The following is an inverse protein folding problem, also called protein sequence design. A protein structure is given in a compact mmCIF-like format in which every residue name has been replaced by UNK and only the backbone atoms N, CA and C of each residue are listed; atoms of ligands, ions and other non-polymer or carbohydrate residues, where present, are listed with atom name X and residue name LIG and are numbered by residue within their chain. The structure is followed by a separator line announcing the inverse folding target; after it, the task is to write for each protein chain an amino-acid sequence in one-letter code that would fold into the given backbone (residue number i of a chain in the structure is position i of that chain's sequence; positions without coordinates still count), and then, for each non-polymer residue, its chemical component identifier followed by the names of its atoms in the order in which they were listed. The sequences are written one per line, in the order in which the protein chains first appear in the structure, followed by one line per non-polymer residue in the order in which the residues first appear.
data_IF_933148105420
#
_entry.id   IF_933148105420
#
_cell.length_a   1.000
_cell.length_b   1.000
_cell.length_c   1.000
_cell.angle_alpha   90.00
_cell.angle_beta   90.00
_cell.angle_gamma   90.00
#
_symmetry.space_group_name_H-M   'P 1'
#
loop_
_entity.id
_entity.type
_entity.pdbx_description
1 polymer ?
#
# COMPACT_ATOMS: atom_id res chain seq x y z
N UNK A 1 -12.16 -13.31 21.62
CA UNK A 1 -11.83 -12.73 22.64
C UNK A 1 -10.32 -12.41 21.71
N UNK A 2 -9.91 -11.43 21.91
CA UNK A 2 -8.30 -10.83 21.55
C UNK A 2 -7.52 -11.30 22.05
N UNK A 3 -6.38 -12.32 21.28
CA UNK A 3 -5.64 -13.05 21.94
C UNK A 3 -4.84 -12.38 23.07
N UNK A 4 -4.48 -11.83 23.83
CA UNK A 4 -3.76 -11.59 25.17
C UNK A 4 -2.09 -11.41 24.33
N UNK A 5 -1.62 -9.78 23.96
CA UNK A 5 -0.51 -9.79 23.62
C UNK A 5 0.42 -9.38 24.69
N UNK A 6 1.97 -9.86 24.80
CA UNK A 6 2.63 -9.19 26.09
C UNK A 6 2.88 -7.63 25.28
N UNK A 7 3.36 -6.66 27.10
CA UNK A 7 3.24 -5.72 27.13
C UNK A 7 4.47 -5.11 26.22
N UNK A 8 5.80 -5.93 26.20
CA UNK A 8 6.39 -5.65 25.05
C UNK A 8 6.83 -5.60 23.80
N UNK A 9 5.76 -6.78 22.99
CA UNK A 9 5.50 -6.34 21.77
C UNK A 9 4.80 -5.02 21.18
N UNK A 10 3.86 -4.63 22.19
CA UNK A 10 2.68 -3.82 21.66
C UNK A 10 4.02 -2.33 21.96
N UNK A 11 4.72 -2.18 23.06
CA UNK A 11 5.38 -1.15 22.97
C UNK A 11 6.35 -0.91 22.10
N UNK A 12 7.41 -2.02 21.53
CA UNK A 12 7.97 -2.40 20.63
C UNK A 12 7.74 -1.82 18.96
N UNK A 13 6.21 -2.03 19.13
CA UNK A 13 5.76 -1.59 17.92
C UNK A 13 5.18 -0.42 17.61
N UNK A 14 5.04 0.80 18.71
CA UNK A 14 4.30 1.37 19.32
C UNK A 14 6.24 2.54 18.97
N UNK A 15 7.32 2.15 19.19
CA UNK A 15 8.64 2.24 19.26
C UNK A 15 8.96 1.97 17.93
N UNK A 16 8.89 1.51 16.82
CA UNK A 16 9.05 1.28 15.58
C UNK A 16 8.27 2.11 15.01
N UNK A 17 7.05 2.54 15.08
CA UNK A 17 6.07 3.35 14.26
C UNK A 17 7.00 4.74 14.37
N UNK A 18 7.17 5.13 15.64
CA UNK A 18 8.49 6.51 16.22
C UNK A 18 9.00 6.62 15.31
N UNK A 19 10.16 5.50 15.11
CA UNK A 19 11.53 5.61 14.79
C UNK A 19 11.36 5.75 12.95
N UNK A 20 9.87 4.94 12.68
CA UNK A 20 10.30 5.48 11.07
C UNK A 20 9.34 6.39 10.37
N UNK A 21 9.17 7.51 11.77
CA UNK A 21 7.95 8.78 11.57
C UNK A 21 6.66 8.38 11.50
N UNK A 22 5.97 7.22 11.43
CA UNK A 22 4.63 6.68 10.90
C UNK A 22 3.79 7.57 12.20
N UNK A 23 4.06 7.63 13.32
CA UNK A 23 3.95 8.68 14.52
C UNK A 23 4.64 9.71 14.80
N UNK A 24 4.02 10.62 15.02
CA UNK A 24 4.87 11.90 15.09
C UNK A 24 3.70 12.81 15.74
N UNK A 25 4.84 13.47 16.91
CA UNK A 25 4.35 14.62 18.06
C UNK A 25 4.25 16.06 17.21
N UNK A 26 3.27 16.50 17.34
CA UNK A 26 3.19 17.81 16.78
C UNK A 26 3.11 18.97 17.90
N UNK A 27 3.41 20.27 17.55
CA UNK A 27 3.87 21.57 18.03
C UNK A 27 1.88 21.85 18.33
N UNK A 28 1.76 22.67 19.65
CA UNK A 28 0.65 22.79 19.88
C UNK A 28 -0.36 23.54 18.73
N UNK A 29 0.73 24.73 17.83
CA UNK A 29 0.81 25.63 17.51
C UNK A 29 -0.24 24.72 15.83
N UNK A 30 0.25 23.75 15.88
CA UNK A 30 -0.13 22.74 14.60
C UNK A 30 -1.61 22.61 14.73
N UNK A 31 -2.88 22.80 13.64
CA UNK A 31 -3.87 22.43 13.25
C UNK A 31 -4.64 22.91 14.78
N UNK A 32 -4.27 24.12 15.59
CA UNK A 32 -5.24 24.94 16.23
C UNK A 32 -4.45 26.66 16.19
N UNK A 33 -5.61 27.52 16.28
CA UNK A 33 -5.90 28.33 15.76
C UNK A 33 -5.28 28.80 17.24
N UNK A 34 -4.39 30.06 17.96
CA UNK A 34 -3.98 30.46 19.21
C UNK A 34 -4.78 32.23 19.09
N UNK A 35 -4.96 32.58 20.85
CA UNK A 35 -6.02 33.85 21.10
C UNK A 35 -4.99 34.55 20.79
N UNK A 36 -4.56 36.07 21.11
CA UNK A 36 -3.57 36.95 21.65
C UNK A 36 -4.37 37.83 22.33
N UNK A 37 -4.50 38.60 23.11
CA UNK A 37 -5.01 39.34 23.81
C UNK A 37 -4.38 40.61 23.45
N UNK A 38 -5.31 41.69 22.73
CA UNK A 38 -5.24 42.88 22.20
C UNK A 38 -4.91 43.87 23.58
N UNK A 39 -3.80 45.07 23.33
CA UNK A 39 -3.71 45.57 24.26
C UNK A 39 -4.79 46.93 24.96
N UNK A 40 -5.48 47.25 23.64
CA UNK A 40 -6.78 47.89 24.01
C UNK A 40 -8.27 47.21 24.63
N UNK A 41 -7.65 45.80 24.73
CA UNK A 41 -9.15 44.78 25.29
C UNK A 41 -9.70 43.84 23.87
N UNK A 42 -9.80 42.84 24.30
CA UNK A 42 -10.14 41.48 23.12
C UNK A 42 -9.50 40.86 22.66
N UNK A 43 -9.91 39.93 22.06
CA UNK A 43 -9.01 38.59 21.70
C UNK A 43 -8.65 38.81 19.94
N UNK A 44 -7.44 38.64 19.67
CA UNK A 44 -7.11 37.97 17.99
C UNK A 44 -7.15 36.71 17.87
N UNK A 45 -8.10 36.30 16.99
CA UNK A 45 -7.57 35.11 16.31
C UNK A 45 -6.06 34.87 15.55
N UNK A 46 -5.33 33.61 15.78
CA UNK A 46 -3.96 33.71 14.78
C UNK A 46 -3.99 32.33 14.79
N UNK A 47 -4.60 31.84 13.79
CA UNK A 47 -4.41 30.65 12.56
C UNK A 47 -3.13 30.15 12.97
N UNK A 48 -3.24 28.67 13.63
CA UNK A 48 -1.65 27.84 13.94
C UNK A 48 -1.52 27.11 12.23
N UNK A 49 -0.31 26.93 11.89
CA UNK A 49 -0.35 26.35 10.47
C UNK A 49 -0.79 24.95 10.64
N UNK A 50 -1.70 24.73 9.45
CA UNK A 50 -2.28 23.95 9.44
C UNK A 50 -1.53 22.18 9.54
N UNK A 51 0.11 21.99 9.04
CA UNK A 51 0.45 21.38 9.25
C UNK A 51 1.78 21.57 9.67
N UNK A 52 2.72 20.96 10.30
CA UNK A 52 4.25 21.37 10.71
C UNK A 52 4.79 21.42 9.70
N UNK A 53 5.71 22.65 9.85
CA UNK A 53 7.00 22.84 8.92
C UNK A 53 7.95 21.91 8.67
N UNK A 54 8.05 21.35 9.99
CA UNK A 54 9.59 20.60 9.53
C UNK A 54 9.16 18.93 9.01
N UNK A 55 8.17 18.11 9.47
CA UNK A 55 7.82 17.42 9.06
C UNK A 55 6.73 16.97 7.68
N UNK A 56 5.68 18.09 7.65
CA UNK A 56 5.16 18.29 6.48
C UNK A 56 3.37 17.35 7.36
N UNK A 57 3.56 16.92 8.35
CA UNK A 57 2.70 16.20 9.27
C UNK A 57 1.20 17.21 9.19
N UNK A 58 -0.16 16.51 9.43
CA UNK A 58 -1.17 17.72 10.05
C UNK A 58 -1.91 16.66 10.63
N UNK A 59 -2.14 17.30 12.00
CA UNK A 59 -3.06 16.83 12.88
C UNK A 59 -4.49 16.13 12.28
N UNK A 60 -4.66 14.98 12.68
CA UNK A 60 -5.51 14.33 12.21
C UNK A 60 -7.31 14.61 13.83
N UNK A 61 -8.16 14.83 13.42
CA UNK A 61 -9.20 15.18 14.52
C UNK A 61 -9.62 14.43 15.19
N UNK A 62 -8.96 13.00 14.99
CA UNK A 62 -9.27 11.93 16.41
C UNK A 62 -7.81 11.14 16.77
N UNK A 63 -6.53 12.57 16.53
CA UNK A 63 -5.54 11.94 17.11
C UNK A 63 -5.19 11.94 18.56
N UNK A 64 -4.59 11.28 19.09
CA UNK A 64 -4.24 11.40 20.59
C UNK A 64 -3.32 12.68 20.63
N UNK A 65 -3.79 13.93 21.27
CA UNK A 65 -2.45 14.85 21.29
C UNK A 65 -1.52 14.32 22.13
N UNK A 66 -0.26 14.84 22.08
CA UNK A 66 0.03 15.91 21.08
C UNK A 66 0.31 14.94 19.68
N UNK A 67 0.58 13.43 19.71
CA UNK A 67 0.28 12.74 18.61
C UNK A 67 -0.24 12.61 17.83
N UNK A 68 0.02 12.28 15.86
CA UNK A 68 -0.64 11.79 14.86
C UNK A 68 0.08 10.55 14.34
N UNK A 69 -0.73 10.40 13.15
CA UNK A 69 -0.34 9.79 12.59
C UNK A 69 -0.23 9.58 11.09
N UNK A 70 0.92 9.35 10.14
CA UNK A 70 1.20 9.94 8.80
C UNK A 70 0.58 8.94 8.05
N UNK A 71 0.49 9.52 6.77
CA UNK A 71 -0.32 8.16 5.62
C UNK A 71 0.98 7.09 5.07
N UNK A 72 2.07 7.69 5.04
CA UNK A 72 3.30 6.69 4.52
C UNK A 72 4.25 8.06 4.81
N UNK A 73 5.58 7.32 5.49
CA UNK A 73 6.66 8.06 5.10
C UNK A 73 7.91 7.88 4.20
N UNK A 74 8.93 8.51 4.64
CA UNK A 74 9.93 8.45 3.56
C UNK A 74 10.90 7.00 3.64
N UNK A 75 10.63 6.34 4.90
CA UNK A 75 11.45 4.85 4.85
C UNK A 75 10.46 3.64 3.83
N UNK A 76 9.25 4.41 4.42
CA UNK A 76 8.08 3.64 3.61
C UNK A 76 8.30 3.42 1.92
N UNK A 77 8.83 4.67 1.11
CA UNK A 77 8.99 5.02 -0.06
C UNK A 77 9.99 4.39 -0.29
N UNK A 78 11.05 4.76 0.57
CA UNK A 78 12.69 4.37 -0.10
C UNK A 78 12.69 2.80 0.25
N UNK A 79 12.38 2.26 1.12
CA UNK A 79 11.99 0.62 1.32
C UNK A 79 11.07 0.01 0.27
N UNK A 80 10.39 0.38 -0.27
CA UNK A 80 9.82 -0.12 -1.39
C UNK A 80 10.90 0.03 -3.11
N UNK A 81 11.27 1.06 -3.04
CA UNK A 81 12.25 1.43 -4.25
C UNK A 81 13.10 0.50 -4.47
N UNK A 82 14.08 0.72 -3.20
CA UNK A 82 15.13 -0.86 -2.93
C UNK A 82 14.42 -2.00 -3.62
N UNK A 83 13.56 -2.18 -3.22
CA UNK A 83 12.90 -3.60 -2.95
C UNK A 83 12.99 -4.27 -4.50
N UNK A 84 11.99 -3.29 -4.84
CA UNK A 84 11.49 -2.73 -6.43
C UNK A 84 12.45 -3.27 -7.37
N UNK A 85 13.56 -2.06 -7.55
CA UNK A 85 14.63 -2.40 -7.54
C UNK A 85 16.28 -3.55 -7.70
N UNK A 86 15.76 -3.84 -6.03
CA UNK A 86 16.49 -5.29 -6.36
C UNK A 86 16.00 -6.46 -7.19
N UNK A 87 14.37 -6.94 -7.05
CA UNK A 87 13.85 -7.93 -7.43
C UNK A 87 14.02 -7.69 -9.18
N UNK A 88 13.81 -6.53 -10.01
CA UNK A 88 13.87 -6.28 -11.25
C UNK A 88 15.52 -6.58 -11.57
N UNK A 89 16.22 -5.94 -10.38
CA UNK A 89 18.01 -6.76 -10.84
C UNK A 89 18.01 -8.23 -10.90
N UNK A 90 17.78 -9.23 -9.83
CA UNK A 90 17.96 -10.19 -9.71
C UNK A 90 16.96 -10.74 -10.82
N UNK A 91 15.75 -10.66 -11.18
CA UNK A 91 15.10 -11.31 -12.31
C UNK A 91 16.01 -11.02 -13.79
N UNK A 92 16.52 -9.88 -14.39
CA UNK A 92 16.88 -9.51 -15.13
C UNK A 92 18.21 -10.53 -15.13
N UNK A 93 18.75 -10.36 -14.45
CA UNK A 93 20.07 -10.95 -14.09
C UNK A 93 19.56 -12.98 -14.47
N UNK A 94 18.63 -13.33 -14.12
CA UNK A 94 18.20 -15.05 -14.06
C UNK A 94 17.90 -15.36 -14.81
N UNK A 95 17.33 -13.98 -16.02
CA UNK A 95 16.92 -14.35 -17.86
C UNK A 95 18.19 -14.38 -18.16
N UNK A 96 19.53 -13.87 -17.65
CA UNK A 96 20.85 -13.62 -18.77
C UNK A 96 20.55 -11.94 -19.39
N UNK A 97 20.16 -11.21 -18.85
CA UNK A 97 20.43 -9.42 -19.84
C UNK A 97 21.59 -9.10 -19.54
N UNK A 98 21.96 -8.48 -20.09
CA UNK A 98 22.99 -7.18 -19.59
C UNK A 98 23.03 -6.58 -18.57
N UNK A 99 24.27 -5.86 -17.61
CA UNK A 99 23.88 -5.28 -17.11
C UNK A 99 23.33 -3.83 -17.65
N UNK A 100 22.23 -3.42 -16.91
CA UNK A 100 21.66 -2.33 -17.00
C UNK A 100 22.09 -0.78 -17.68
N UNK A 101 22.08 -0.35 -19.20
CA UNK A 101 22.34 0.95 -19.41
C UNK A 101 21.75 2.05 -18.23
N UNK A 102 21.03 2.80 -19.42
CA UNK A 102 20.34 3.83 -19.11
C UNK A 102 19.07 3.07 -18.56
N UNK A 103 18.44 3.89 -17.31
CA UNK A 103 17.40 2.81 -16.32
C UNK A 103 16.36 3.98 -16.91
N UNK A 104 15.37 3.02 -17.71
CA UNK A 104 14.23 3.64 -18.34
C UNK A 104 13.23 4.19 -17.09
N UNK A 105 12.35 4.83 -16.79
CA UNK A 105 11.58 5.62 -15.82
C UNK A 105 9.99 4.19 -16.11
N UNK A 106 9.37 3.93 -15.07
CA UNK A 106 8.42 3.37 -15.00
C UNK A 106 7.23 4.28 -16.28
N UNK A 107 7.24 5.17 -15.65
CA UNK A 107 6.43 6.07 -16.39
C UNK A 107 7.42 7.76 -17.14
N UNK A 108 7.11 8.29 -17.84
CA UNK A 108 7.84 9.89 -18.41
C UNK A 108 6.98 11.16 -18.03
N UNK A 109 7.86 12.15 -17.88
CA UNK A 109 6.99 13.46 -17.48
C UNK A 109 5.84 14.06 -17.61
N UNK A 110 5.49 13.49 -19.09
CA UNK A 110 4.16 13.55 -19.55
C UNK A 110 3.11 13.01 -19.08
N UNK A 111 3.38 11.69 -18.74
CA UNK A 111 2.40 10.56 -18.12
C UNK A 111 2.42 10.99 -16.62
N UNK A 112 3.52 11.28 -15.98
CA UNK A 112 2.87 11.83 -14.59
C UNK A 112 2.59 12.43 -14.34
N UNK A 113 2.20 13.62 -15.14
CA UNK A 113 1.73 15.09 -14.67
C UNK A 113 0.55 14.92 -15.30
N UNK A 114 0.11 13.65 -16.09
CA UNK A 114 -1.38 13.26 -16.01
C UNK A 114 -1.85 12.52 -15.60
N UNK A 115 -1.35 11.99 -13.81
CA UNK A 115 -1.91 10.67 -13.51
C UNK A 115 -3.14 11.42 -12.55
N UNK A 116 -4.37 10.72 -12.62
CA UNK A 116 -5.55 10.24 -11.67
C UNK A 116 -5.49 10.70 -10.66
N UNK A 117 -3.97 10.65 -9.85
CA UNK A 117 -3.76 10.31 -8.61
C UNK A 117 -3.27 11.58 -7.86
N UNK A 118 -3.50 11.84 -6.44
CA UNK A 118 -2.99 13.16 -6.05
C UNK A 118 -2.07 12.45 -5.60
N UNK A 119 -0.34 13.94 -5.10
CA UNK A 119 0.53 13.68 -4.88
C UNK A 119 0.49 13.06 -3.62
N UNK A 120 1.13 12.13 -3.44
CA UNK A 120 1.22 10.97 -2.45
C UNK A 120 2.26 9.95 -2.66
N UNK A 121 2.18 8.34 -2.03
CA UNK A 121 2.99 7.08 -1.91
C UNK A 121 2.89 6.92 -3.38
N UNK A 122 1.99 6.61 -3.77
CA UNK A 122 1.55 6.24 -5.24
C UNK A 122 2.24 6.81 -6.31
N UNK A 123 2.50 8.72 -6.80
CA UNK A 123 2.77 9.18 -7.12
C UNK A 123 4.12 9.72 -7.32
N UNK A 124 4.75 9.24 -5.70
CA UNK A 124 6.52 9.49 -5.58
C UNK A 124 7.06 8.27 -5.80
N UNK A 125 6.52 6.82 -5.63
CA UNK A 125 6.86 5.59 -6.03
C UNK A 125 6.88 5.77 -7.86
N UNK A 126 5.87 5.85 -8.29
CA UNK A 126 5.91 5.92 -9.46
C UNK A 126 6.43 6.96 -10.52
N UNK A 127 6.83 8.14 -9.97
CA UNK A 127 7.65 8.83 -10.56
C UNK A 127 9.35 8.28 -10.53
N UNK A 128 9.94 7.59 -9.47
CA UNK A 128 11.05 6.65 -9.37
C UNK A 128 11.62 5.62 -9.57
N UNK A 129 10.15 4.86 -10.02
CA UNK A 129 10.28 3.15 -10.37
C UNK A 129 10.82 3.11 -11.54
N UNK A 130 11.85 1.89 -11.67
CA UNK A 130 12.68 1.97 -13.17
C UNK A 130 11.27 0.66 -13.72
N UNK A 131 11.35 1.09 -14.89
CA UNK A 131 10.37 0.02 -15.62
C UNK A 131 11.33 -1.28 -16.20
N UNK A 132 11.21 -2.45 -15.51
CA UNK A 132 11.42 -3.73 -15.26
C UNK A 132 11.39 -4.03 -17.19
N UNK A 133 12.97 -4.89 -17.96
CA UNK A 133 13.18 -5.21 -19.04
C UNK A 133 12.35 -6.49 -19.26
N UNK A 134 11.44 -6.95 -18.44
CA UNK A 134 10.93 -8.60 -18.62
C UNK A 134 8.87 -8.16 -18.19
N UNK A 135 8.56 -8.59 -18.77
CA UNK A 135 6.86 -9.01 -18.58
C UNK A 135 6.09 -9.03 -17.10
N UNK A 136 6.72 -10.19 -16.56
CA UNK A 136 6.27 -11.07 -15.58
C UNK A 136 6.83 -10.73 -13.92
N UNK A 137 6.38 -9.87 -13.39
CA UNK A 137 6.64 -9.53 -11.89
C UNK A 137 6.54 -10.57 -11.06
N UNK A 138 5.49 -11.41 -11.00
CA UNK A 138 5.48 -12.44 -9.66
C UNK A 138 4.46 -13.54 -10.91
N UNK A 139 3.64 -14.74 -10.69
CA UNK A 139 3.52 -15.87 -11.01
C UNK A 139 1.73 -15.22 -11.87
N UNK A 140 1.91 -14.77 -12.92
CA UNK A 140 0.76 -13.81 -13.82
C UNK A 140 0.44 -12.81 -13.46
N UNK A 141 1.25 -11.93 -12.87
CA UNK A 141 1.00 -10.64 -12.56
C UNK A 141 2.28 -9.56 -13.46
N UNK A 142 1.80 -9.19 -14.49
CA UNK A 142 3.04 -8.09 -15.19
C UNK A 142 2.56 -6.74 -14.51
N UNK A 143 3.64 -6.14 -14.81
CA UNK A 143 3.54 -4.43 -14.56
C UNK A 143 2.71 -3.70 -15.52
N UNK A 144 1.53 -3.32 -14.74
CA UNK A 144 0.54 -2.46 -15.51
C UNK A 144 1.52 -1.76 -16.83
N UNK A 145 1.53 -1.38 -17.73
CA UNK A 145 1.33 -0.17 -19.19
C UNK A 145 0.76 0.92 -18.76
N UNK A 146 2.03 1.59 -19.12
CA UNK A 146 1.68 3.33 -18.86
C UNK A 146 0.06 3.90 -18.94
N UNK A 147 -0.47 3.22 -20.45
CA UNK A 147 -1.65 3.70 -20.70
C UNK A 147 -2.76 3.01 -19.66
N UNK A 148 -2.39 1.97 -19.01
CA UNK A 148 -3.49 1.33 -18.07
C UNK A 148 -3.39 1.97 -16.54
N UNK A 149 -1.89 2.37 -16.22
CA UNK A 149 -1.36 3.43 -15.27
C UNK A 149 -2.36 4.44 -15.50
N UNK A 150 -2.43 5.47 -16.48
CA UNK A 150 -3.56 6.37 -16.52
C UNK A 150 -4.60 6.70 -16.69
N UNK A 151 -4.79 5.17 -17.06
CA UNK A 151 -6.77 4.37 -17.47
C UNK A 151 -6.91 3.81 -16.33
N UNK A 152 -6.49 3.80 -14.75
CA UNK A 152 -7.50 3.27 -13.69
C UNK A 152 -8.60 2.75 -14.04
N UNK A 153 -8.99 1.29 -13.51
CA UNK A 153 -10.32 0.67 -13.74
C UNK A 153 -11.42 1.18 -12.50
N UNK A 154 -10.36 1.83 -11.39
CA UNK A 154 -11.31 2.56 -10.42
C UNK A 154 -10.64 3.94 -10.08
N UNK A 155 -11.58 5.59 -10.56
CA UNK A 155 -10.66 6.47 -9.79
C UNK A 155 -11.59 7.27 -9.12
N UNK A 156 -11.66 7.78 -8.15
CA UNK A 156 -12.15 8.86 -7.49
C UNK A 156 -12.23 10.48 -7.58
N UNK A 157 -12.91 11.09 -7.85
CA UNK A 157 -12.97 12.87 -7.46
C UNK A 157 -13.62 13.46 -6.66
N UNK A 158 -12.75 14.16 -5.67
CA UNK A 158 -13.78 14.98 -4.84
C UNK A 158 -14.53 15.65 -5.44
N UNK A 159 -15.95 15.70 -5.07
CA UNK A 159 -16.83 16.72 -5.45
C UNK A 159 -16.41 17.73 -4.92
N UNK A 160 -16.76 19.04 -5.26
CA UNK A 160 -16.56 20.25 -4.31
C UNK A 160 -15.47 21.02 -3.29
N UNK A 161 -14.00 20.04 -3.26
CA UNK A 161 -13.06 20.23 -3.16
C UNK A 161 -12.34 21.80 -3.98
N UNK A 162 -12.21 22.85 -2.83
CA UNK A 162 -11.52 24.10 -2.79
C UNK A 162 -10.45 23.48 -3.92
N UNK A 163 -9.68 24.07 -4.67
CA UNK A 163 -8.66 23.86 -5.79
C UNK A 163 -7.17 24.12 -4.68
N UNK A 164 -7.14 24.55 -3.62
CA UNK A 164 -6.25 24.17 -2.87
C UNK A 164 -5.99 23.20 -1.91
N UNK A 165 -6.89 22.81 -1.66
CA UNK A 165 -6.98 21.64 -0.27
C UNK A 165 -6.50 20.45 -0.80
N UNK A 166 -5.81 19.64 -0.36
CA UNK A 166 -5.31 18.10 -1.15
C UNK A 166 -6.27 17.47 -0.56
N UNK A 167 -6.54 16.86 -1.45
CA UNK A 167 -7.82 15.30 -1.80
C UNK A 167 -7.63 14.84 -0.16
N UNK A 168 -8.88 14.36 0.16
CA UNK A 168 -9.05 13.82 1.66
C UNK A 168 -8.99 11.85 1.06
N UNK A 169 -9.32 11.46 0.16
CA UNK A 169 -9.18 10.36 -0.60
C UNK A 169 -8.30 10.35 -1.46
N UNK A 170 -7.38 8.86 -1.39
CA UNK A 170 -6.71 8.72 -2.76
C UNK A 170 -7.12 7.46 -3.03
N UNK A 171 -7.53 7.44 -4.53
CA UNK A 171 -7.65 6.33 -5.61
C UNK A 171 -7.12 4.76 -5.15
N UNK A 172 -7.54 3.87 -5.85
CA UNK A 172 -6.69 2.67 -5.93
C UNK A 172 -5.42 2.48 -6.88
N UNK A 173 -4.21 1.88 -6.93
CA UNK A 173 -3.58 1.77 -8.18
C UNK A 173 -3.61 0.33 -8.33
N UNK A 174 -3.85 -0.09 -9.77
CA UNK A 174 -3.61 -1.36 -10.15
C UNK A 174 -2.32 -1.22 -10.87
N UNK A 175 -1.05 -1.33 -9.91
CA UNK A 175 0.31 -1.46 -10.46
C UNK A 175 1.05 -3.14 -10.88
N UNK A 176 0.47 -4.08 -10.30
CA UNK A 176 0.44 -5.63 -11.35
C UNK A 176 -0.56 -5.98 -11.48
N UNK A 177 -1.00 -6.20 -12.90
CA UNK A 177 -1.93 -6.75 -13.42
C UNK A 177 -2.03 -8.16 -14.05
N UNK A 178 -3.24 -8.34 -13.77
CA UNK A 178 -3.40 -9.79 -14.51
C UNK A 178 -4.63 -9.58 -15.74
N UNK A 179 -4.71 -10.13 -16.77
CA UNK A 179 -6.17 -9.92 -17.53
C UNK A 179 -7.14 -11.09 -17.57
N UNK A 180 -7.43 -11.21 -16.17
CA UNK A 180 -8.59 -11.76 -15.72
C UNK A 180 -9.26 -10.54 -14.54
N UNK A 181 -10.66 -11.10 -14.49
CA UNK A 181 -11.38 -9.94 -13.82
C UNK A 181 -12.20 -11.03 -12.55
N UNK A 182 -12.41 -10.46 -11.60
CA UNK A 182 -13.46 -10.47 -10.52
C UNK A 182 -14.19 -9.69 -10.38
N UNK A 183 -15.61 -9.76 -9.29
CA UNK A 183 -16.55 -9.36 -8.96
C UNK A 183 -16.21 -8.07 -8.09
N UNK A 184 -16.30 -6.97 -7.68
CA UNK A 184 -16.22 -6.06 -6.97
C UNK A 184 -16.84 -6.23 -5.62
N UNK A 185 -17.57 -6.56 -5.68
CA UNK A 185 -18.81 -6.86 -4.31
C UNK A 185 -18.24 -7.34 -3.09
N UNK A 186 -17.41 -8.16 -3.64
CA UNK A 186 -16.59 -8.89 -2.12
C UNK A 186 -15.57 -7.66 -1.61
N UNK A 187 -15.01 -6.53 -2.56
CA UNK A 187 -13.63 -5.88 -2.15
C UNK A 187 -14.51 -5.08 -1.07
N UNK A 188 -14.06 -5.25 0.17
CA UNK A 188 -14.29 -4.45 1.60
C UNK A 188 -13.85 -2.64 1.33
N UNK A 189 -12.34 -2.95 0.72
CA UNK A 189 -11.68 -2.11 0.64
C UNK A 189 -12.24 -0.53 -0.43
N UNK A 190 -12.88 -1.85 -1.56
CA UNK A 190 -13.85 -0.48 -2.49
C UNK A 190 -14.92 -0.02 -1.73
N UNK A 191 -15.09 -0.32 -0.81
CA UNK A 191 -16.71 -0.02 -0.40
C UNK A 191 -16.84 1.71 0.27
N UNK A 192 -15.61 2.34 0.64
CA UNK A 192 -15.35 3.70 0.43
C UNK A 192 -15.60 4.40 -0.77
N UNK A 193 -15.71 3.94 -1.26
CA UNK A 193 -16.33 4.39 -2.53
C UNK A 193 -17.59 4.21 -3.56
N UNK A 194 -18.27 3.69 -2.52
CA UNK A 194 -20.03 3.53 -3.12
C UNK A 194 -20.19 4.49 -3.22
N UNK A 195 -21.35 5.35 -3.92
CA UNK A 195 -22.08 4.35 -4.80
C UNK A 195 -21.22 4.87 -6.00
N UNK A 196 -20.05 5.58 -6.21
CA UNK A 196 -19.00 5.61 -7.32
C UNK A 196 -18.69 4.40 -7.87
N UNK A 197 -18.36 3.05 -7.58
CA UNK A 197 -17.99 1.88 -8.15
C UNK A 197 -18.95 1.31 -7.94
N UNK A 198 -20.30 0.59 -8.60
CA UNK A 198 -21.05 -0.31 -8.20
C UNK A 198 -20.83 -1.52 -7.82
N UNK A 199 -21.36 -2.56 -6.63
CA UNK A 199 -20.87 -3.79 -6.30
C UNK A 199 -20.58 -4.96 -7.90
N UNK A 200 -21.91 -4.37 -8.42
CA UNK A 200 -21.94 -5.15 -10.20
C UNK A 200 -20.36 -5.02 -11.16
N UNK A 201 -19.73 -4.05 -10.95
CA UNK A 201 -18.16 -3.95 -11.35
C UNK A 201 -17.60 -5.12 -11.66
N UNK A 202 -16.72 -5.26 -12.74
CA UNK A 202 -15.28 -5.92 -12.37
C UNK A 202 -14.42 -5.49 -12.25
N UNK A 203 -13.83 -6.24 -11.11
CA UNK A 203 -12.27 -5.75 -10.94
C UNK A 203 -11.40 -6.96 -11.69
N UNK A 204 -10.34 -6.03 -12.18
CA UNK A 204 -9.39 -6.49 -12.71
C UNK A 204 -8.40 -7.25 -11.50
N UNK A 205 -7.98 -8.57 -11.90
CA UNK A 205 -7.36 -9.16 -10.52
C UNK A 205 -5.58 -8.53 -10.69
N UNK A 206 -4.75 -8.58 -9.54
CA UNK A 206 -3.60 -8.18 -9.41
C UNK A 206 -3.39 -7.37 -8.78
N UNK A 207 -2.48 -7.13 -8.27
CA UNK A 207 -2.16 -6.24 -6.88
C UNK A 207 -2.72 -4.67 -6.99
N UNK A 208 -3.02 -4.33 -6.43
CA UNK A 208 -3.36 -2.61 -5.92
C UNK A 208 -2.60 -2.51 -4.50
N UNK A 209 -2.00 -1.22 -5.57
CA UNK A 209 -2.25 -0.07 -3.95
C UNK A 209 -3.50 0.06 -3.45
N UNK A 210 -3.95 0.21 -2.19
CA UNK A 210 -5.63 0.30 -1.98
C UNK A 210 -5.35 1.59 -1.28
N UNK A 211 -6.94 1.62 -1.89
CA UNK A 211 -7.19 2.80 -1.18
C UNK A 211 -6.57 3.65 -0.01
N UNK A 212 -6.77 5.04 0.75
CA UNK A 212 -6.70 5.23 1.31
C UNK A 212 -7.33 6.78 1.56
N UNK A 213 -7.84 7.12 3.52
CA UNK A 213 -8.88 8.16 3.59
C UNK A 213 -7.85 8.60 4.51
N UNK A 214 -7.21 9.83 4.26
CA UNK A 214 -5.80 10.61 4.99
C UNK A 214 -6.57 11.52 6.54
N UNK A 215 -8.05 11.26 6.40
CA UNK A 215 -8.68 12.16 7.68
C UNK A 215 -8.62 10.39 8.49
N UNK A 216 -8.68 9.54 8.10
CA UNK A 216 -9.05 8.02 8.95
C UNK A 216 -7.81 8.12 9.92
N UNK A 217 -8.23 8.02 11.31
CA UNK A 217 -7.38 7.54 12.19
C UNK A 217 -6.36 6.80 12.12
N UNK A 218 -6.17 5.65 11.20
CA UNK A 218 -5.21 5.36 10.81
C UNK A 218 -4.94 5.25 9.76
N UNK A 219 -4.03 6.51 8.76
CA UNK A 219 -4.08 6.30 7.17
C UNK A 219 -3.23 5.64 6.55
N UNK A 220 -3.09 5.21 5.68
CA UNK A 220 -2.19 3.71 4.80
C UNK A 220 -2.02 4.19 3.66
N UNK A 221 -1.49 5.31 3.09
CA UNK A 221 -1.40 5.43 1.19
C UNK A 221 -0.18 4.08 0.95
N UNK A 222 0.54 2.75 1.46
CA UNK A 222 1.23 2.37 1.30
C UNK A 222 0.71 1.35 1.16
N UNK A 223 -0.52 0.62 1.39
CA UNK A 223 -0.91 -0.36 2.00
C UNK A 223 -1.18 -0.94 0.48
N UNK A 224 -1.66 -2.69 0.51
CA UNK A 224 -1.74 -3.22 -0.98
C UNK A 224 -2.69 -4.80 -0.53
N UNK A 225 -3.38 -4.47 -1.70
CA UNK A 225 -4.02 -5.74 -2.10
C UNK A 225 -3.74 -6.68 -3.13
N UNK A 226 -3.78 -7.86 -2.96
CA UNK A 226 -3.96 -9.29 -4.08
C UNK A 226 -4.84 -9.44 -4.22
N UNK A 227 -5.36 -9.12 -5.43
CA UNK A 227 -6.82 -9.57 -5.87
C UNK A 227 -6.78 -10.69 -6.80
N UNK A 228 -6.98 -11.88 -6.04
CA UNK A 228 -7.04 -13.24 -7.28
C UNK A 228 -8.14 -13.61 -7.74
N UNK A 229 -8.21 -14.57 -8.94
CA UNK A 229 -9.78 -14.88 -9.56
C UNK A 229 -9.50 -16.36 -8.15
N UNK A 230 -11.14 -16.23 -8.01
CA UNK A 230 -11.73 -17.29 -6.71
C UNK A 230 -10.68 -18.54 -6.81
N UNK A 231 -9.85 -19.42 -5.98
CA UNK A 231 -9.40 -20.52 -6.14
C UNK A 231 -9.12 -21.18 -4.84
N UNK A 232 -9.25 -20.67 -3.82
CA UNK A 232 -9.47 -21.72 -2.76
C UNK A 232 -10.72 -22.47 -2.01
N UNK A 233 -10.47 -23.80 -2.13
CA UNK A 233 -11.73 -24.28 -1.17
C UNK A 233 -10.90 -25.65 -0.71
N UNK A 234 -10.16 -25.88 -0.43
CA UNK A 234 -9.56 -26.93 0.44
C UNK A 234 -9.40 -26.68 1.56
N UNK A 235 -9.27 -25.13 1.86
CA UNK A 235 -9.13 -24.59 3.55
C UNK A 235 -7.83 -24.57 4.17
N UNK A 236 -6.92 -24.78 3.59
CA UNK A 236 -5.38 -24.62 4.22
C UNK A 236 -4.92 -23.10 3.93
N UNK A 237 -5.43 -23.11 2.89
CA UNK A 237 -4.45 -20.96 3.16
C UNK A 237 -5.46 -20.16 4.31
N UNK A 238 -4.01 -19.30 4.55
CA UNK A 238 -3.96 -19.20 5.73
C UNK A 238 -3.43 -17.19 5.92
N UNK A 239 -4.33 -16.36 6.45
CA UNK A 239 -3.32 -14.76 6.71
C UNK A 239 -2.63 -14.99 7.41
N UNK A 240 -1.72 -14.25 7.98
CA UNK A 240 -0.98 -13.72 8.69
C UNK A 240 -1.06 -14.02 10.48
N UNK A 241 -1.96 -13.66 10.53
CA UNK A 241 -3.28 -14.14 11.95
C UNK A 241 -3.00 -15.42 12.19
N UNK A 242 -3.01 -16.52 11.28
CA UNK A 242 -3.65 -17.97 11.11
C UNK A 242 -5.06 -18.09 10.71
N UNK A 243 -5.99 -16.91 10.33
CA UNK A 243 -7.13 -17.09 10.50
C UNK A 243 -6.96 -17.41 8.84
N UNK A 244 -8.44 -18.21 8.22
CA UNK A 244 -8.63 -18.26 6.74
C UNK A 244 -8.67 -17.71 6.02
N UNK A 245 -8.62 -17.97 4.71
CA UNK A 245 -8.84 -16.66 3.53
C UNK A 245 -9.97 -17.61 2.98
N UNK A 246 -10.48 -15.82 2.97
CA UNK A 246 -12.25 -16.29 3.10
C UNK A 246 -12.55 -15.13 1.90
N UNK A 247 -11.91 -14.18 1.82
CA UNK A 247 -12.11 -13.24 0.44
C UNK A 247 -11.11 -13.55 -0.89
N UNK A 248 -11.23 -12.42 -2.09
CA UNK A 248 -10.62 -12.62 -3.55
C UNK A 248 -9.35 -12.07 -3.05
N UNK A 249 -9.38 -11.39 -1.94
CA UNK A 249 -8.07 -9.95 -1.18
C UNK A 249 -7.12 -10.63 -0.32
N UNK A 250 -8.08 -11.70 0.49
CA UNK A 250 -7.56 -12.03 1.98
C UNK A 250 -6.23 -12.29 1.91
N UNK A 251 -5.55 -13.21 0.31
CA UNK A 251 -4.15 -13.89 0.50
C UNK A 251 -3.01 -12.81 0.82
N UNK A 252 -2.16 -12.99 1.89
CA UNK A 252 -0.96 -12.32 2.06
C UNK A 252 -1.49 -11.43 3.22
N UNK A 253 -2.62 -11.40 3.34
CA UNK A 253 -3.22 -10.13 4.27
C UNK A 253 -2.98 -10.31 6.11
N UNK A 254 -2.82 -9.49 6.25
CA UNK A 254 -2.51 -9.63 8.17
C UNK A 254 -3.65 -9.88 9.02
N UNK A 255 -5.28 -10.60 8.25
CA UNK A 255 -6.10 -10.79 8.91
C UNK A 255 -6.73 -9.73 9.95
N UNK A 256 -6.83 -10.35 11.52
CA UNK A 256 -7.13 -9.66 12.43
C UNK A 256 -5.70 -8.56 13.00
N UNK A 257 -5.63 -7.28 12.67
CA UNK A 257 -4.25 -6.88 12.77
C UNK A 257 -4.77 -6.45 14.59
N UNK A 258 -3.75 -6.79 15.80
CA UNK A 258 -4.32 -6.50 16.82
C UNK A 258 -3.84 -4.72 17.26
N UNK A 259 -2.91 -4.17 16.66
CA UNK A 259 -2.73 -3.10 16.69
C UNK A 259 -3.12 -1.66 16.16
N UNK A 260 -3.73 -2.39 14.63
CA UNK A 260 -4.52 -1.57 13.88
C UNK A 260 -5.76 -2.15 13.37
N UNK A 261 -6.77 -1.18 13.36
CA UNK A 261 -7.98 -2.10 12.84
C UNK A 261 -7.93 -2.18 11.06
N UNK A 262 -7.95 -2.94 10.51
CA UNK A 262 -8.65 -2.71 8.52
C UNK A 262 -7.17 -2.49 8.30
N UNK A 263 -6.10 -2.36 8.65
CA UNK A 263 -5.23 -2.22 8.06
C UNK A 263 -4.49 -3.05 6.89
N UNK A 264 -3.94 -2.93 5.21
CA UNK A 264 -3.76 -3.62 4.40
C UNK A 264 -2.44 -3.64 4.93
N UNK A 265 -1.18 -4.69 4.13
CA UNK A 265 -0.12 -5.03 4.71
C UNK A 265 0.32 -3.76 3.84
N UNK A 266 1.49 -3.15 4.19
CA UNK A 266 2.36 -2.54 3.12
C UNK A 266 2.70 -3.07 1.69
N UNK A 267 2.74 -2.44 1.18
CA UNK A 267 3.77 -2.89 -0.78
C UNK A 267 5.00 -3.59 0.00
N UNK A 268 5.77 -3.50 0.25
CA UNK A 268 7.01 -3.38 1.02
C UNK A 268 6.91 -4.80 1.09
N UNK A 269 5.90 -5.40 1.76
CA UNK A 269 5.58 -6.81 2.05
C UNK A 269 5.40 -7.85 1.32
N UNK A 270 4.39 -7.73 0.26
CA UNK A 270 4.33 -7.85 -0.94
C UNK A 270 5.71 -8.28 -1.76
N UNK A 271 6.55 -7.09 -1.97
CA UNK A 271 8.25 -7.23 -2.35
C UNK A 271 9.18 -8.25 -2.05
N UNK A 272 8.85 -7.92 -0.44
CA UNK A 272 9.72 -8.95 0.21
C UNK A 272 9.13 -10.77 -0.16
N UNK A 273 8.31 -10.51 -0.19
CA UNK A 273 7.77 -12.23 -0.52
C UNK A 273 7.73 -12.80 -1.99
N UNK A 274 7.59 -11.49 -2.70
CA UNK A 274 7.84 -11.68 -4.16
C UNK A 274 9.62 -12.23 -4.33
N UNK A 275 10.58 -11.32 -3.62
CA UNK A 275 12.05 -11.70 -3.51
C UNK A 275 12.21 -12.86 -3.36
N UNK A 276 11.85 -13.49 -1.16
CA UNK A 276 12.05 -14.69 -0.98
C UNK A 276 11.18 -15.90 -2.01
N UNK A 277 10.59 -15.77 -2.59
CA UNK A 277 9.52 -17.29 -3.48
C UNK A 277 10.89 -17.14 -4.19
N UNK A 278 11.53 -16.15 -5.69
CA UNK A 278 12.40 -16.43 -5.92
C UNK A 278 13.94 -16.90 -5.72
N UNK A 279 14.47 -16.10 -4.33
CA UNK A 279 15.96 -16.66 -3.41
C UNK A 279 15.39 -17.64 -3.30
N UNK A 280 14.34 -18.15 -2.54
CA UNK A 280 14.31 -19.86 -2.30
C UNK A 280 14.28 -20.99 -3.26
N UNK A 281 13.80 -20.81 -4.58
CA UNK A 281 13.85 -21.62 -5.84
C UNK A 281 12.43 -22.02 -5.85
N UNK A 282 11.22 -21.49 -5.34
CA UNK A 282 10.30 -21.68 -5.23
C UNK A 282 9.54 -21.18 -6.72
N UNK A 283 9.65 -20.09 -6.99
CA UNK A 283 8.93 -19.23 -8.27
C UNK A 283 10.71 -19.48 -9.18
N UNK A 284 10.19 -20.38 -10.52
CA UNK A 284 11.12 -20.18 -11.59
C UNK A 284 11.33 -19.21 -11.97
N UNK A 285 11.81 -17.89 -12.93
CA UNK A 285 12.09 -17.44 -13.78
C UNK A 285 12.26 -17.73 -14.99
N UNK A 286 11.91 -17.05 -15.78
CA UNK A 286 12.15 -17.56 -17.36
C UNK A 286 12.37 -16.37 -18.55
N UNK A 287 12.48 -16.33 -19.83
CA UNK A 287 12.69 -15.15 -20.79
C UNK A 287 11.19 -14.54 -20.65
N UNK A 288 10.42 -14.53 -19.98
CA UNK A 288 9.03 -13.30 -19.66
C UNK A 288 9.46 -12.78 -18.58
N UNK A 289 9.58 -13.37 -17.65
CA UNK A 289 10.15 -12.84 -15.90
C UNK A 289 9.80 -14.09 -15.05
N UNK A 290 8.77 -13.64 -13.75
CA UNK A 290 8.63 -14.66 -13.35
C UNK A 290 7.66 -15.47 -14.09
N UNK A 291 7.95 -16.85 -13.64
CA UNK A 291 7.03 -18.14 -14.55
C UNK A 291 6.17 -18.68 -13.61
N UNK A 292 5.24 -18.77 -14.07
CA UNK A 292 3.66 -19.67 -13.61
C UNK A 292 2.50 -18.46 -13.34
N UNK A 293 1.56 -19.08 -14.12
CA UNK A 293 -0.07 -18.45 -14.06
C UNK A 293 -0.59 -18.10 -12.75
N UNK A 294 -1.96 -17.42 -12.71
CA UNK A 294 -2.52 -17.20 -11.27
C UNK A 294 -2.79 -18.64 -10.55
N UNK A 295 -2.53 -19.70 -11.42
CA UNK A 295 -3.11 -21.21 -10.92
C UNK A 295 -1.60 -21.39 -9.59
N UNK A 296 -0.41 -20.38 -10.39
CA UNK A 296 0.75 -20.60 -8.98
C UNK A 296 0.64 -20.19 -7.62
N UNK A 297 -0.51 -19.00 -7.25
CA UNK A 297 -0.99 -18.80 -6.15
C UNK A 297 -1.75 -19.58 -5.42
N UNK A 298 -2.93 -20.92 -5.82
CA UNK A 298 -3.18 -21.84 -5.53
C UNK A 298 -2.19 -22.81 -4.33
N UNK A 299 -1.07 -22.63 -4.77
CA UNK A 299 -0.28 -23.73 -4.01
C UNK A 299 -0.21 -23.22 -2.11
N UNK A 300 -1.15 -21.92 -2.26
CA UNK A 300 -1.24 -21.34 -0.77
C UNK A 300 -2.18 -22.21 -0.24
N UNK A 301 -3.39 -22.68 -0.49
CA UNK A 301 -4.52 -23.55 -0.29
C UNK A 301 -4.28 -25.41 -0.65
N UNK A 302 -2.58 -25.73 -0.27
CA UNK A 302 -2.27 -26.87 0.10
C UNK A 302 -1.79 -27.08 1.65
N UNK A 303 -1.68 -28.29 1.71
CA UNK A 303 -1.24 -28.65 3.25
C UNK A 303 0.52 -28.64 3.11
N UNK A 304 1.13 -28.70 1.89
CA UNK A 304 2.54 -29.05 2.16
C UNK A 304 3.40 -27.46 1.96
N UNK A 305 2.12 -26.36 1.63
CA UNK A 305 2.45 -24.97 1.13
C UNK A 305 1.82 -23.71 1.50
N UNK A 306 1.18 -23.76 2.11
CA UNK A 306 0.29 -22.91 2.93
C UNK A 306 1.25 -22.05 3.44
N UNK A 307 2.29 -22.37 4.51
CA UNK A 307 3.53 -22.28 5.11
C UNK A 307 3.98 -20.80 4.66
N UNK A 308 4.27 -21.15 3.37
CA UNK A 308 5.56 -20.21 2.10
C UNK A 308 4.80 -19.04 1.69
N UNK A 309 3.03 -19.19 2.06
CA UNK A 309 2.56 -18.05 1.68
C UNK A 309 1.59 -17.18 2.61
N UNK A 310 2.21 -17.28 3.85
CA UNK A 310 2.39 -16.56 4.52
C UNK A 310 3.02 -15.00 5.05
N UNK A 311 2.29 -13.84 5.40
CA UNK A 311 3.32 -12.67 5.26
C UNK A 311 3.68 -12.67 6.87
N UNK A 312 4.66 -12.17 6.98
CA UNK A 312 5.75 -12.14 7.86
C UNK A 312 5.13 -10.77 8.95
N UNK A 313 4.09 -10.66 9.33
CA UNK A 313 3.60 -9.86 10.63
C UNK A 313 4.19 -10.02 11.96
N UNK A 314 5.56 -9.13 12.01
CA UNK A 314 5.88 -9.20 13.40
C UNK A 314 6.65 -7.77 13.76
N UNK A 315 7.29 -7.89 15.34
CA UNK A 315 8.36 -6.23 15.58
C UNK A 315 9.14 -6.91 14.78
N UNK A 316 10.02 -5.53 14.25
CA UNK A 316 11.16 -5.94 13.35
C UNK A 316 10.71 -6.21 11.83
N UNK A 317 9.47 -6.37 11.25
CA UNK A 317 8.66 -6.74 10.21
C UNK A 317 7.65 -5.58 10.08
N UNK A 318 6.83 -6.28 9.66
CA UNK A 318 5.36 -5.22 9.14
C UNK A 318 4.59 -5.26 10.71
N UNK A 319 3.83 -3.83 11.05
CA UNK A 319 2.81 -3.83 12.20
C UNK A 319 1.51 -3.60 11.11
#
# INVERSE_FOLDING_TARGET
MRPWQPLDTILTIWFEMIQCQKIVALPDTVGRDAFEEHPEGGHRLVPGPERDPETGAKRLEDAPYPWTIVPWTSQDLEGSLRLWDGIVERIERLIGLDPPGERQALLDSEALNSLPLPEGFATQFLSRTRRPRFTYFAPGLRVATEQEILHQPFTYHEEDSDAEEEPSKVSPLLLLRADVSTSAAGLFWLRAFEPLIPRSAQCPCGLYLTPCDRTYRYPQENGCSLVLPRTYSSGWARKADLGPVESYDDLLQTGINLFNDLHPIPFSAFLENVDFQIEQGRWSVDGEGVAGGLKKWCEADTEEKWIDHITNVRPQGYW
#
